data_IF_871534171977
#
_entry.id   IF_871534171977
#
_cell.length_a   1.000
_cell.length_b   1.000
_cell.length_c   1.000
_cell.angle_alpha   90.00
_cell.angle_beta   90.00
_cell.angle_gamma   90.00
#
_symmetry.space_group_name_H-M   'P 1'
#
loop_
_entity.id
_entity.type
_entity.pdbx_description
1 polymer ?
#
# COMPACT_ATOMS: atom_id res chain seq x y z
N UNK A 1 25.70 23.63 11.82
CA UNK A 1 24.63 23.73 10.57
C UNK A 1 24.01 23.09 10.12
N UNK A 2 23.98 21.61 10.35
CA UNK A 2 23.60 20.56 10.14
C UNK A 2 22.42 19.86 10.51
N UNK A 3 21.37 20.76 11.85
CA UNK A 3 20.17 20.13 12.24
C UNK A 3 19.04 20.85 12.06
N UNK A 4 19.66 22.18 11.24
CA UNK A 4 17.96 22.99 10.49
C UNK A 4 17.76 22.46 8.98
N UNK A 5 18.39 21.65 8.48
CA UNK A 5 18.15 21.11 6.95
C UNK A 5 16.72 19.62 7.29
N UNK A 6 16.96 19.03 8.57
CA UNK A 6 15.80 18.18 8.60
C UNK A 6 14.36 19.07 8.63
N UNK A 7 14.55 20.69 9.31
CA UNK A 7 13.29 21.44 9.05
C UNK A 7 12.82 21.91 7.87
N UNK A 8 13.35 21.20 6.70
CA UNK A 8 12.80 21.62 5.36
C UNK A 8 12.02 20.51 4.82
N UNK A 9 11.13 19.85 5.44
CA UNK A 9 10.06 18.68 5.01
C UNK A 9 9.06 19.56 5.75
N UNK A 10 9.05 20.86 6.57
CA UNK A 10 8.23 21.07 7.65
C UNK A 10 6.89 22.15 7.06
N UNK A 11 6.79 21.99 5.47
CA UNK A 11 6.12 23.24 5.05
C UNK A 11 4.73 22.94 4.82
N UNK A 12 4.04 21.95 5.33
CA UNK A 12 2.81 21.72 5.45
C UNK A 12 1.89 22.15 6.86
N UNK A 13 1.27 23.01 6.62
CA UNK A 13 0.11 23.90 7.38
C UNK A 13 -1.22 23.07 7.93
N UNK A 14 -0.71 22.19 8.30
CA UNK A 14 -1.52 21.10 9.58
C UNK A 14 -1.56 21.33 11.61
N UNK A 15 -2.67 20.98 11.77
CA UNK A 15 -2.61 20.89 13.40
C UNK A 15 -2.21 20.03 13.82
N UNK A 16 -0.72 19.79 14.43
CA UNK A 16 -0.47 19.19 14.90
C UNK A 16 -0.68 19.26 16.80
N UNK A 17 -1.24 19.74 17.22
CA UNK A 17 -1.39 20.20 18.59
C UNK A 17 -2.37 19.11 19.10
N UNK A 18 -1.84 18.22 20.25
CA UNK A 18 -2.35 16.69 20.68
C UNK A 18 -3.61 17.54 21.45
N UNK A 19 -4.89 16.78 21.18
CA UNK A 19 -5.61 17.11 22.31
C UNK A 19 -5.84 16.27 23.52
N UNK A 20 -6.99 16.35 24.02
CA UNK A 20 -6.94 14.95 25.26
C UNK A 20 -7.87 13.62 24.77
N UNK A 21 -8.62 14.11 23.87
CA UNK A 21 -9.20 12.77 23.03
C UNK A 21 -7.90 12.09 22.27
N UNK A 22 -6.72 13.08 21.56
CA UNK A 22 -6.21 12.51 21.05
C UNK A 22 -5.02 11.51 21.64
N UNK A 23 -5.06 11.97 23.01
CA UNK A 23 -3.99 11.70 23.58
C UNK A 23 -4.42 10.38 24.15
N UNK A 24 -5.94 10.21 24.88
CA UNK A 24 -6.44 9.17 25.13
C UNK A 24 -6.69 8.23 23.82
N UNK A 25 -6.80 8.61 22.58
CA UNK A 25 -6.45 7.45 21.59
C UNK A 25 -5.05 6.99 21.15
N UNK A 26 -3.97 7.67 21.66
CA UNK A 26 -2.75 7.60 21.31
C UNK A 26 -2.13 6.63 22.27
N UNK A 27 -3.05 6.30 23.37
CA UNK A 27 -3.14 5.51 24.75
C UNK A 27 -3.21 3.95 24.53
N UNK A 28 -4.68 4.35 24.11
CA UNK A 28 -5.50 2.80 23.40
C UNK A 28 -4.69 2.10 22.49
N UNK A 29 -4.30 2.89 21.35
CA UNK A 29 -3.38 2.38 20.54
C UNK A 29 -2.20 1.78 21.01
N UNK A 30 -1.10 2.16 21.97
CA UNK A 30 0.39 1.80 22.54
C UNK A 30 -0.67 0.54 23.49
N UNK A 31 -1.35 0.63 24.40
CA UNK A 31 -2.03 -0.43 24.69
C UNK A 31 -2.59 -2.02 23.94
N UNK A 32 -3.08 -1.85 22.92
CA UNK A 32 -3.44 -2.45 21.92
C UNK A 32 -2.61 -2.91 21.26
N UNK A 33 -1.78 -2.24 20.87
CA UNK A 33 -0.25 -3.01 20.18
C UNK A 33 0.54 -4.00 21.43
N UNK A 34 0.89 -3.28 22.34
CA UNK A 34 1.52 -4.16 23.61
C UNK A 34 0.90 -5.42 23.89
N UNK A 35 -0.37 -5.35 24.32
CA UNK A 35 -1.49 -6.37 24.54
C UNK A 35 -1.41 -7.75 23.30
N UNK A 36 -1.79 -6.84 21.86
CA UNK A 36 -1.87 -7.96 21.07
C UNK A 36 0.14 -8.28 20.54
N UNK A 37 0.81 -7.49 20.61
CA UNK A 37 1.90 -8.07 20.30
C UNK A 37 2.55 -9.53 21.18
N UNK A 38 2.30 -9.19 22.91
CA UNK A 38 2.02 -10.18 23.68
C UNK A 38 1.43 -10.98 23.51
N UNK A 39 0.20 -11.24 23.58
CA UNK A 39 -0.58 -11.96 22.97
C UNK A 39 -0.37 -12.93 21.61
N UNK A 40 -0.29 -12.51 20.77
CA UNK A 40 0.30 -13.07 19.50
C UNK A 40 1.75 -13.91 19.30
N UNK A 41 2.57 -12.78 20.08
CA UNK A 41 3.71 -13.65 21.13
C UNK A 41 3.37 -15.78 21.67
N UNK A 42 2.41 -15.54 22.13
CA UNK A 42 1.66 -17.07 22.19
C UNK A 42 1.27 -18.05 21.64
N UNK A 43 0.85 -17.44 20.34
CA UNK A 43 0.87 -18.24 19.48
C UNK A 43 1.58 -18.23 17.98
N UNK A 44 2.68 -17.51 18.00
CA UNK A 44 3.77 -17.32 16.55
C UNK A 44 4.59 -16.84 17.37
N UNK A 45 6.16 -17.77 16.67
CA UNK A 45 7.27 -17.15 17.19
C UNK A 45 7.47 -16.08 15.87
N UNK A 46 8.64 -15.10 16.30
CA UNK A 46 9.10 -14.32 15.69
C UNK A 46 8.34 -12.95 15.50
N UNK A 47 7.31 -12.86 16.00
CA UNK A 47 6.54 -11.45 16.10
C UNK A 47 6.80 -10.11 15.65
N UNK A 48 7.32 -10.08 16.70
CA UNK A 48 8.45 -9.08 16.17
C UNK A 48 9.04 -8.96 14.78
N UNK A 49 9.38 -9.82 14.09
CA UNK A 49 9.96 -9.20 12.62
C UNK A 49 8.71 -9.47 11.83
N UNK A 50 7.61 -10.36 12.37
CA UNK A 50 6.32 -10.15 11.40
C UNK A 50 5.51 -8.92 11.53
N UNK A 51 5.70 -8.29 12.52
CA UNK A 51 5.19 -7.51 12.94
C UNK A 51 5.55 -6.19 12.08
N UNK A 52 7.22 -6.28 12.28
CA UNK A 52 8.10 -5.22 11.35
C UNK A 52 7.43 -5.19 9.90
N UNK A 53 7.40 -6.02 8.93
CA UNK A 53 7.39 -6.68 7.93
C UNK A 53 5.75 -6.18 7.28
N UNK A 54 4.63 -6.22 8.36
CA UNK A 54 3.50 -5.52 8.23
C UNK A 54 3.56 -4.49 8.17
N UNK A 55 4.40 -3.50 9.52
CA UNK A 55 4.17 -1.85 9.62
C UNK A 55 5.17 -1.30 8.39
N UNK A 56 5.64 -2.15 7.98
CA UNK A 56 6.47 -1.61 6.39
C UNK A 56 5.52 -1.86 5.45
N UNK A 57 4.87 -2.72 4.98
CA UNK A 57 3.89 -2.97 4.30
C UNK A 57 2.95 -1.69 3.99
N UNK A 58 2.05 -1.65 5.24
CA UNK A 58 1.22 -0.67 6.21
C UNK A 58 2.16 1.26 5.35
N UNK A 59 3.39 1.30 5.98
CA UNK A 59 4.10 2.63 6.26
C UNK A 59 4.16 3.04 4.68
N UNK A 60 4.64 2.03 3.89
CA UNK A 60 4.61 2.01 1.98
C UNK A 60 3.31 2.53 1.36
N UNK A 61 2.45 1.71 1.81
CA UNK A 61 0.89 2.11 1.67
C UNK A 61 0.89 3.88 1.86
N UNK A 62 1.26 4.11 3.38
CA UNK A 62 0.54 5.46 4.10
C UNK A 62 1.15 6.71 3.24
N UNK A 63 2.88 6.65 3.01
CA UNK A 63 3.36 7.17 2.54
C UNK A 63 3.04 7.20 0.89
N UNK A 64 2.61 6.51 -0.04
CA UNK A 64 2.21 6.51 -0.76
C UNK A 64 0.64 7.19 -1.39
N UNK A 65 -0.07 6.53 -0.33
CA UNK A 65 -1.46 7.65 -0.55
C UNK A 65 -1.46 8.69 0.48
N UNK A 66 -0.37 9.36 1.07
CA UNK A 66 -0.11 10.55 1.68
C UNK A 66 -1.09 11.79 1.16
N UNK A 67 -1.36 12.02 0.07
CA UNK A 67 -2.47 13.33 -0.69
C UNK A 67 -3.74 13.08 -0.25
N UNK A 68 -4.03 11.71 0.02
CA UNK A 68 -5.49 11.13 0.00
C UNK A 68 -6.20 11.55 1.61
N UNK A 69 -5.85 11.81 2.49
CA UNK A 69 -6.11 12.33 3.59
C UNK A 69 -5.27 13.13 4.47
N UNK A 70 -5.77 13.67 5.23
CA UNK A 70 -4.59 14.65 6.09
C UNK A 70 -5.39 14.18 7.79
N UNK A 71 -3.87 13.55 8.27
CA UNK A 71 -3.46 13.41 9.64
C UNK A 71 -3.65 14.53 10.41
N UNK A 72 -4.12 15.32 11.73
CA UNK A 72 -4.09 16.06 12.40
C UNK A 72 -4.03 15.95 14.09
N UNK A 73 -3.69 16.77 14.73
CA UNK A 73 -3.82 16.37 16.35
C UNK A 73 -3.34 15.57 17.35
N UNK A 74 -2.40 14.67 16.83
CA UNK A 74 -1.66 13.89 17.15
C UNK A 74 -0.62 13.90 17.87
N UNK A 75 0.09 15.23 17.82
CA UNK A 75 1.21 15.76 18.89
C UNK A 75 2.05 16.25 17.54
N UNK A 76 3.29 16.72 17.54
CA UNK A 76 4.40 16.79 16.05
C UNK A 76 5.39 15.54 16.51
N UNK A 77 5.29 14.94 17.49
CA UNK A 77 5.68 13.88 17.62
C UNK A 77 5.13 12.41 17.25
N UNK A 78 4.39 12.70 16.47
CA UNK A 78 3.28 11.64 15.87
C UNK A 78 3.66 11.23 14.36
N UNK A 79 4.31 12.17 13.86
CA UNK A 79 4.45 12.64 12.44
C UNK A 79 5.74 11.71 11.98
N UNK A 80 5.69 10.95 10.60
CA UNK A 80 7.11 10.71 9.88
C UNK A 80 7.52 11.46 9.16
N UNK A 81 6.64 11.72 7.67
CA UNK A 81 7.02 12.06 6.61
C UNK A 81 5.33 12.81 6.57
N UNK A 82 5.41 14.68 5.89
CA UNK A 82 4.19 15.38 6.14
C UNK A 82 3.27 14.69 7.46
N UNK A 83 2.05 14.35 7.06
CA UNK A 83 1.16 14.31 7.63
C UNK A 83 1.00 12.57 7.97
N UNK A 84 1.66 11.51 7.58
CA UNK A 84 2.26 10.49 7.18
C UNK A 84 2.05 9.95 9.57
N UNK A 85 1.22 9.11 9.71
CA UNK A 85 1.50 9.68 11.50
C UNK A 85 1.79 7.13 11.40
N UNK A 86 3.35 7.71 12.27
CA UNK A 86 3.58 6.10 12.82
C UNK A 86 3.13 5.53 13.70
N UNK A 87 2.22 6.31 14.64
CA UNK A 87 1.09 5.92 15.37
C UNK A 87 -0.24 5.23 14.73
N UNK A 88 -0.60 6.04 14.01
CA UNK A 88 -1.38 5.09 12.95
C UNK A 88 -1.12 3.84 12.09
N UNK A 89 0.09 4.18 11.76
CA UNK A 89 1.02 3.17 11.34
C UNK A 89 1.20 1.64 11.85
N UNK A 90 1.64 2.08 13.08
CA UNK A 90 1.51 0.93 14.31
C UNK A 90 0.40 -0.28 14.61
N UNK A 91 -0.81 0.55 14.82
CA UNK A 91 -2.31 0.62 15.14
C UNK A 91 -2.93 -0.57 14.18
N UNK A 92 -2.67 0.33 12.76
CA UNK A 92 -3.01 -0.62 11.40
C UNK A 92 -2.38 -1.68 11.23
N UNK A 93 -0.90 -1.89 11.41
CA UNK A 93 -0.18 -3.12 11.68
C UNK A 93 -0.71 -3.87 12.84
N UNK A 94 -0.83 -3.80 13.97
CA UNK A 94 -1.20 -4.95 15.35
C UNK A 94 -2.49 -5.10 14.51
N UNK A 95 -3.50 -5.00 14.14
CA UNK A 95 -4.95 -4.72 13.60
C UNK A 95 -5.10 -6.07 12.50
N UNK A 96 -4.40 -5.81 11.28
CA UNK A 96 -3.47 -6.44 10.29
C UNK A 96 -2.48 -7.73 10.33
N UNK A 97 -2.28 -7.68 11.40
CA UNK A 97 -1.32 -8.43 11.95
C UNK A 97 -1.86 -9.94 12.84
N UNK A 98 -2.94 -8.77 13.43
CA UNK A 98 -3.95 -10.05 14.46
C UNK A 98 -4.67 -10.47 13.36
N UNK A 99 -5.83 -10.21 12.56
CA UNK A 99 -6.58 -10.43 11.69
C UNK A 99 -5.46 -11.87 10.97
N UNK A 100 -4.56 -11.73 10.47
CA UNK A 100 -4.26 -12.85 9.34
C UNK A 100 -3.89 -14.15 10.65
N UNK A 101 -3.14 -13.91 11.57
CA UNK A 101 -2.11 -14.73 12.58
C UNK A 101 -3.61 -15.37 13.39
N UNK A 102 -4.93 -14.96 14.25
CA UNK A 102 -5.59 -15.47 14.12
C UNK A 102 -6.64 -16.67 13.30
N UNK A 103 -6.67 -15.76 12.10
CA UNK A 103 -7.72 -16.52 11.25
C UNK A 103 -6.47 -17.68 10.63
N UNK A 104 -5.34 -17.72 10.38
CA UNK A 104 -4.34 -18.87 10.40
C UNK A 104 -4.62 -19.33 10.92
N UNK A 105 -4.31 -19.18 12.58
CA UNK A 105 -4.35 -20.87 13.49
C UNK A 105 -6.27 -20.54 13.92
N UNK A 106 -7.56 -20.42 13.78
CA UNK A 106 -8.23 -20.83 13.76
C UNK A 106 -8.57 -21.76 12.38
N UNK A 107 -8.04 -21.07 11.38
CA UNK A 107 -8.74 -22.32 9.50
C UNK A 107 -7.62 -22.90 8.95
N UNK A 108 -6.74 -23.73 9.69
CA UNK A 108 -5.49 -24.19 9.31
C UNK A 108 -5.92 -25.01 8.19
N UNK A 109 -7.15 -25.60 8.06
CA UNK A 109 -7.44 -26.73 6.85
C UNK A 109 -7.74 -25.96 5.83
N UNK A 110 -8.05 -24.46 5.89
CA UNK A 110 -8.80 -23.92 4.62
C UNK A 110 -7.66 -23.59 3.53
N UNK A 111 -7.99 -23.69 2.23
CA UNK A 111 -7.20 -23.18 1.67
C UNK A 111 -7.08 -21.85 1.59
N UNK A 112 -5.61 -21.75 0.96
CA UNK A 112 -5.19 -19.88 1.47
C UNK A 112 -5.96 -19.14 0.82
N UNK A 113 -7.04 -19.15 -0.57
CA UNK A 113 -7.58 -18.37 -0.99
C UNK A 113 -9.15 -18.34 0.09
N UNK A 114 -9.25 -19.15 0.54
CA UNK A 114 -10.40 -18.38 1.56
C UNK A 114 -9.57 -17.87 2.90
N UNK A 115 -9.17 -18.42 3.03
CA UNK A 115 -8.45 -17.55 4.52
C UNK A 115 -8.44 -16.20 4.07
N UNK A 116 -7.65 -15.86 2.68
CA UNK A 116 -7.23 -14.18 2.07
C UNK A 116 -8.53 -13.46 2.25
N UNK A 117 -9.75 -14.39 1.26
CA UNK A 117 -11.07 -13.76 1.78
C UNK A 117 -11.68 -13.93 2.59
N UNK A 118 -11.34 -14.29 4.35
CA UNK A 118 -11.75 -14.28 5.66
C UNK A 118 -10.82 -13.17 6.09
N UNK A 119 -9.62 -13.16 5.63
CA UNK A 119 -8.61 -11.66 6.13
C UNK A 119 -9.19 -10.12 5.72
N UNK A 120 -9.97 -10.20 4.30
CA UNK A 120 -10.87 -9.16 4.05
C UNK A 120 -11.67 -8.67 4.82
N UNK A 121 -13.05 -9.81 4.69
CA UNK A 121 -14.21 -9.94 5.24
C UNK A 121 -13.92 -9.01 6.84
N UNK A 122 -12.81 -9.56 7.47
CA UNK A 122 -12.84 -9.15 9.12
C UNK A 122 -12.41 -8.36 9.02
N UNK A 123 -11.06 -8.08 8.33
CA UNK A 123 -10.80 -6.15 8.34
C UNK A 123 -11.72 -5.37 7.67
N UNK A 124 -12.43 -5.25 7.05
CA UNK A 124 -13.98 -4.32 6.42
C UNK A 124 -14.69 -3.84 7.42
N UNK A 125 -15.00 -5.11 8.49
CA UNK A 125 -16.01 -5.26 9.68
C UNK A 125 -15.21 -4.41 10.58
N UNK A 126 -13.90 -4.02 10.84
CA UNK A 126 -12.57 -3.92 12.39
C UNK A 126 -12.86 -2.45 11.46
N UNK A 127 -11.88 -1.99 10.23
CA UNK A 127 -11.60 -0.84 9.97
C UNK A 127 -12.82 0.25 9.78
N UNK A 128 -14.18 -0.31 9.34
CA UNK A 128 -14.97 0.90 9.29
C UNK A 128 -15.31 1.84 10.21
N UNK A 129 -15.53 0.95 11.91
CA UNK A 129 -15.75 1.11 12.87
C UNK A 129 -14.67 2.20 13.74
N UNK A 130 -13.36 1.90 13.08
CA UNK A 130 -12.23 2.58 13.37
C UNK A 130 -11.70 3.33 12.61
N UNK A 131 -11.83 3.75 11.57
CA UNK A 131 -12.33 4.98 10.73
C UNK A 131 -13.01 5.98 11.32
N UNK A 132 -14.59 5.67 11.73
CA UNK A 132 -15.19 6.19 11.98
C UNK A 132 -15.05 7.29 13.41
N UNK A 133 -14.17 5.89 14.11
CA UNK A 133 -13.84 6.92 15.29
C UNK A 133 -12.68 7.50 15.58
N UNK A 134 -11.64 7.53 14.38
CA UNK A 134 -10.50 8.42 13.65
C UNK A 134 -11.19 9.75 13.33
N UNK A 135 -12.12 9.45 12.69
CA UNK A 135 -12.53 10.58 11.83
C UNK A 135 -13.21 11.78 12.74
N UNK A 136 -14.37 10.92 13.71
CA UNK A 136 -15.16 11.90 14.52
C UNK A 136 -14.39 12.30 15.98
N UNK A 137 -12.93 12.16 15.98
CA UNK A 137 -12.12 13.23 17.14
C UNK A 137 -10.95 13.94 16.32
N UNK A 138 -11.08 13.60 15.24
CA UNK A 138 -10.34 15.08 13.91
C UNK A 138 -9.15 14.46 14.02
N UNK A 139 -8.86 12.95 14.17
CA UNK A 139 -7.57 12.39 13.58
C UNK A 139 -6.82 12.35 12.29
N UNK A 140 -8.31 11.88 11.47
CA UNK A 140 -7.97 12.03 10.36
C UNK A 140 -9.36 13.02 9.40
N UNK A 141 -9.35 13.44 8.49
CA UNK A 141 -10.26 14.20 7.56
C UNK A 141 -9.29 13.34 5.77
N UNK A 142 -10.60 13.14 5.05
CA UNK A 142 -9.96 13.22 3.29
C UNK A 142 -9.61 14.59 2.51
N UNK A 143 -9.25 14.39 1.63
CA UNK A 143 -8.50 15.82 0.67
C UNK A 143 -10.01 15.64 -0.20
N UNK A 144 -10.19 16.99 -0.77
CA UNK A 144 -11.62 17.47 -1.32
C UNK A 144 -11.21 16.48 -2.54
N UNK A 145 -10.16 16.33 -3.59
CA UNK A 145 -10.27 15.33 -4.26
C UNK A 145 -10.79 13.57 -4.36
N UNK A 146 -10.45 13.46 -2.66
CA UNK A 146 -11.29 12.01 -2.69
C UNK A 146 -12.41 12.51 -2.54
N UNK A 147 -12.94 13.28 -1.98
CA UNK A 147 -14.48 13.57 -1.32
C UNK A 147 -15.74 13.92 -2.97
N UNK A 148 -14.66 14.27 -4.12
CA UNK A 148 -15.23 14.32 -5.00
C UNK A 148 -15.59 13.45 -6.08
N UNK A 149 -14.50 12.27 -5.92
CA UNK A 149 -14.60 11.51 -6.37
C UNK A 149 -15.73 9.83 -5.93
N UNK A 150 -15.77 10.27 -4.92
CA UNK A 150 -17.21 9.40 -4.11
C UNK A 150 -18.46 10.01 -4.53
N UNK A 151 -19.61 8.65 -4.02
CA UNK A 151 -21.00 9.44 -4.68
C UNK A 151 -21.53 10.52 -3.77
N UNK A 152 -21.08 10.77 -2.68
CA UNK A 152 -21.39 11.71 -1.16
C UNK A 152 -22.08 10.91 -0.87
N UNK A 153 -22.34 9.38 -0.66
CA UNK A 153 -22.72 8.73 0.68
C UNK A 153 -22.24 8.63 1.20
N UNK A 154 -22.54 8.98 2.60
CA UNK A 154 -21.41 8.83 3.68
C UNK A 154 -22.29 8.10 5.06
N UNK A 155 -21.67 6.85 6.14
CA UNK A 155 -22.36 6.80 7.20
C UNK A 155 -20.93 6.78 8.49
N UNK A 156 -21.72 7.91 9.19
CA UNK A 156 -21.03 8.36 10.80
C UNK A 156 -19.97 9.02 9.73
N UNK A 157 -20.28 9.61 8.73
CA UNK A 157 -19.40 11.04 7.96
C UNK A 157 -18.20 10.69 7.46
N UNK A 158 -18.25 9.44 7.06
CA UNK A 158 -17.39 8.41 6.25
C UNK A 158 -17.63 7.91 5.27
N UNK A 159 -17.01 8.00 4.15
CA UNK A 159 -17.85 7.78 3.11
C UNK A 159 -18.14 5.77 2.52
N UNK A 160 -19.05 5.62 2.12
CA UNK A 160 -19.37 4.27 2.10
C UNK A 160 -18.60 3.10 1.50
N UNK A 161 -17.92 4.23 0.46
CA UNK A 161 -17.05 3.34 -0.94
C UNK A 161 -15.53 3.29 -0.26
N UNK A 162 -15.40 3.24 1.08
CA UNK A 162 -14.45 2.27 1.67
C UNK A 162 -14.63 1.22 1.72
N UNK A 163 -15.79 0.73 1.86
CA UNK A 163 -16.00 -0.69 1.93
C UNK A 163 -15.71 -1.35 0.76
N UNK A 164 -15.14 -0.65 -0.68
CA UNK A 164 -14.23 -1.47 -1.61
C UNK A 164 -12.55 -0.74 -1.28
N UNK A 165 -12.71 -0.05 -0.78
CA UNK A 165 -11.41 0.46 -0.84
C UNK A 165 -10.30 -0.15 -0.12
N UNK A 166 -11.20 -0.45 1.51
CA UNK A 166 -10.59 -1.34 2.74
C UNK A 166 -9.99 -2.77 2.01
N UNK A 167 -10.73 -3.46 1.53
CA UNK A 167 -10.38 -4.93 1.13
C UNK A 167 -8.97 -4.53 -0.38
N UNK A 168 -8.88 -3.72 -0.70
CA UNK A 168 -8.17 -3.57 -2.25
C UNK A 168 -6.80 -3.46 -1.16
N UNK A 169 -6.59 -2.30 -0.49
CA UNK A 169 -6.03 -1.61 0.60
C UNK A 169 -4.75 -3.57 1.57
N UNK A 170 -5.75 -3.38 2.07
CA UNK A 170 -5.94 -5.07 3.23
C UNK A 170 -5.13 -6.05 2.16
N UNK A 171 -5.80 -5.87 0.66
CA UNK A 171 -4.93 -7.10 -0.19
C UNK A 171 -3.62 -6.98 -0.06
N UNK A 172 -3.64 -5.21 -0.83
CA UNK A 172 -2.12 -5.47 -1.21
C UNK A 172 -0.54 -5.45 0.11
N UNK A 173 -1.55 -5.09 0.97
CA UNK A 173 -0.80 -5.14 2.16
C UNK A 173 -0.64 -6.20 3.17
N UNK A 174 -1.76 -7.50 2.85
CA UNK A 174 -1.56 -8.76 3.17
C UNK A 174 -0.38 -9.57 2.25
N UNK A 175 -0.85 -9.49 1.39
CA UNK A 175 -0.05 -9.82 0.33
C UNK A 175 1.59 -9.57 0.48
N UNK A 176 1.39 -8.09 0.37
CA UNK A 176 2.72 -8.19 0.61
C UNK A 176 3.60 -8.86 1.82
N UNK A 177 2.55 -8.63 3.46
CA UNK A 177 3.18 -9.22 4.26
C UNK A 177 3.43 -10.65 4.05
N UNK A 178 2.65 -11.80 3.72
CA UNK A 178 2.47 -13.02 3.18
C UNK A 178 3.65 -13.63 2.61
N UNK A 179 4.00 -12.38 1.41
CA UNK A 179 5.15 -12.51 0.38
C UNK A 179 6.73 -12.79 0.84
N UNK A 180 6.92 -12.30 2.61
CA UNK A 180 7.34 -12.03 3.15
C UNK A 180 8.37 -12.54 4.48
N UNK A 181 6.56 -13.32 4.82
CA UNK A 181 6.69 -14.51 5.48
C UNK A 181 7.41 -15.54 4.87
N UNK A 182 7.53 -16.00 3.37
CA UNK A 182 8.08 -17.13 2.79
C UNK A 182 9.65 -16.86 3.11
N UNK A 183 10.31 -15.40 3.12
CA UNK A 183 11.71 -14.93 3.68
C UNK A 183 11.99 -15.61 4.91
N UNK A 184 11.25 -14.82 6.08
CA UNK A 184 11.36 -15.03 7.04
C UNK A 184 11.22 -16.22 7.85
N UNK A 185 10.41 -17.44 6.61
CA UNK A 185 10.25 -18.64 7.62
C UNK A 185 11.30 -19.46 7.14
N UNK A 186 12.21 -19.28 5.49
CA UNK A 186 12.76 -20.34 4.92
C UNK A 186 12.25 -21.43 4.64
N UNK A 187 11.08 -20.60 3.59
CA UNK A 187 9.92 -22.00 3.70
C UNK A 187 10.17 -22.49 1.99
N UNK A 188 10.70 -24.04 2.04
CA UNK A 188 11.48 -24.55 0.86
C UNK A 188 10.20 -24.15 -0.20
N UNK A 189 10.79 -23.84 -1.17
CA UNK A 189 9.78 -23.49 -2.41
C UNK A 189 9.74 -24.57 -3.44
N UNK A 190 8.62 -24.93 -3.80
CA UNK A 190 9.50 -26.22 -4.98
C UNK A 190 9.45 -25.55 -6.26
N UNK A 191 10.42 -25.50 -6.93
CA UNK A 191 10.92 -24.38 -8.30
C UNK A 191 10.32 -25.01 -9.20
N UNK A 192 9.25 -24.52 -10.03
CA UNK A 192 8.35 -24.57 -11.36
C UNK A 192 9.06 -24.52 -11.93
N UNK A 193 8.72 -25.86 -12.72
CA UNK A 193 9.33 -26.15 -14.25
C UNK A 193 8.43 -25.76 -15.39
N UNK A 194 7.46 -25.29 -15.60
CA UNK A 194 6.70 -24.69 -16.25
C UNK A 194 5.64 -22.81 -15.73
N UNK A 195 6.10 -22.26 -16.15
CA UNK A 195 5.53 -20.32 -15.81
C UNK A 195 4.09 -20.98 -16.81
N UNK A 196 2.90 -20.80 -15.98
CA UNK A 196 1.66 -20.52 -16.02
C UNK A 196 1.48 -19.04 -16.95
N UNK A 197 1.89 -18.91 -17.85
CA UNK A 197 1.92 -16.97 -18.44
C UNK A 197 0.29 -16.68 -18.45
N UNK A 198 -0.85 -16.91 -18.76
CA UNK A 198 -2.01 -16.56 -18.79
C UNK A 198 -2.60 -16.01 -17.13
N UNK A 199 -2.02 -17.29 -15.80
CA UNK A 199 -2.63 -16.92 -14.68
C UNK A 199 -1.80 -15.63 -14.21
N UNK A 200 -0.10 -15.72 -14.18
CA UNK A 200 0.57 -14.54 -13.71
C UNK A 200 0.10 -13.52 -14.86
N UNK A 201 -0.35 -13.42 -15.97
CA UNK A 201 -0.76 -12.42 -16.36
C UNK A 201 -2.26 -11.52 -16.00
N UNK A 202 -2.87 -12.54 -16.11
CA UNK A 202 -4.39 -12.26 -14.86
C UNK A 202 -4.55 -11.37 -13.73
N UNK A 203 -3.34 -12.33 -12.56
CA UNK A 203 -2.60 -11.70 -11.60
C UNK A 203 -2.30 -10.27 -10.94
N UNK A 204 -1.53 -10.50 -11.75
CA UNK A 204 -0.90 -8.70 -12.35
C UNK A 204 -2.13 -7.93 -12.84
N UNK A 205 -3.02 -8.35 -13.47
CA UNK A 205 -3.87 -7.45 -14.19
C UNK A 205 -4.68 -6.75 -13.11
N UNK A 206 -5.27 -7.86 -11.97
CA UNK A 206 -5.60 -7.55 -11.05
C UNK A 206 -4.50 -6.72 -9.71
N UNK A 207 -3.63 -7.09 -9.63
CA UNK A 207 -2.98 -6.29 -8.75
C UNK A 207 -3.03 -5.18 -9.20
N UNK A 208 -2.40 -5.03 -10.27
CA UNK A 208 -2.19 -3.28 -11.37
C UNK A 208 -4.12 -2.59 -10.69
N UNK A 209 -5.05 -3.19 -11.44
CA UNK A 209 -6.30 -3.02 -11.50
C UNK A 209 -6.77 -2.47 -10.20
N UNK A 210 -6.39 -3.52 -8.71
CA UNK A 210 -6.87 -2.93 -7.46
C UNK A 210 -5.75 -1.35 -6.77
N UNK A 211 -4.80 -1.39 -7.56
CA UNK A 211 -3.76 -0.23 -7.66
C UNK A 211 -4.17 0.93 -8.22
N UNK A 212 -4.94 1.08 -9.94
CA UNK A 212 -5.51 2.03 -10.29
C UNK A 212 -6.51 2.59 -9.01
N UNK A 213 -7.14 1.46 -8.69
CA UNK A 213 -8.94 2.01 -8.07
C UNK A 213 -8.08 2.88 -7.14
N UNK A 214 -7.27 2.35 -6.14
CA UNK A 214 -6.59 2.89 -5.02
C UNK A 214 -6.00 4.69 -5.16
N UNK A 215 -5.93 4.75 -6.50
CA UNK A 215 -5.45 6.13 -6.96
C UNK A 215 -6.47 7.33 -8.03
N UNK A 216 -7.14 6.32 -8.21
CA UNK A 216 -8.01 7.34 -8.91
C UNK A 216 -8.11 8.76 -8.41
N UNK A 217 -8.80 8.73 -6.60
CA UNK A 217 -8.82 10.11 -5.97
C UNK A 217 -8.05 10.62 -6.21
N UNK A 218 -6.18 10.70 -6.52
CA UNK A 218 -5.08 11.16 -6.91
C UNK A 218 -4.92 11.66 -8.24
N UNK A 219 -5.55 11.18 -8.98
CA UNK A 219 -4.61 11.08 -10.64
C UNK A 219 -5.43 10.97 -11.30
N UNK A 220 -5.79 11.88 -12.41
CA UNK A 220 -6.84 11.96 -13.12
C UNK A 220 -6.11 11.68 -14.54
N UNK A 221 -6.52 10.28 -15.18
CA UNK A 221 -6.08 9.83 -16.51
C UNK A 221 -6.70 10.48 -17.36
N UNK A 222 -6.88 11.60 -18.69
CA UNK A 222 -7.11 12.73 -19.14
C UNK A 222 -6.93 12.24 -20.47
N UNK A 223 -5.74 12.02 -21.22
CA UNK A 223 -5.24 12.09 -22.11
C UNK A 223 -5.82 10.34 -22.76
N UNK A 224 -6.03 9.43 -22.34
CA UNK A 224 -6.49 8.12 -23.28
C UNK A 224 -7.60 8.21 -24.12
N UNK A 225 -7.41 7.21 -24.84
CA UNK A 225 -9.24 7.22 -25.18
C UNK A 225 -10.26 7.07 -25.00
N UNK A 226 -11.57 7.42 -25.32
CA UNK A 226 -13.08 7.44 -24.66
C UNK A 226 -12.83 5.71 -24.26
N UNK A 227 -12.71 4.82 -25.28
CA UNK A 227 -13.19 3.54 -25.14
C UNK A 227 -12.70 2.77 -24.40
N UNK A 228 -11.08 3.12 -23.87
CA UNK A 228 -10.10 2.78 -23.16
C UNK A 228 -11.02 2.78 -21.65
N UNK A 229 -11.42 3.64 -21.19
CA UNK A 229 -11.71 3.52 -19.84
C UNK A 229 -12.65 2.45 -19.43
N UNK A 230 -12.50 1.82 -18.43
CA UNK A 230 -12.90 0.64 -18.23
C UNK A 230 -13.89 0.71 -16.21
N UNK A 231 -13.12 1.96 -15.64
CA UNK A 231 -13.85 1.95 -14.59
C UNK A 231 -13.50 3.14 -14.29
N UNK A 232 -14.06 4.47 -13.86
CA UNK A 232 -13.83 6.04 -13.83
C UNK A 232 -13.43 6.09 -14.71
N UNK A 233 -12.22 6.72 -14.35
CA UNK A 233 -10.71 6.88 -15.68
C UNK A 233 -9.74 5.97 -15.33
N UNK A 234 -10.01 4.81 -15.12
CA UNK A 234 -8.40 3.49 -14.78
C UNK A 234 -9.00 3.17 -16.68
N UNK A 235 -8.06 3.72 -17.48
CA UNK A 235 -7.91 2.76 -18.71
C UNK A 235 -6.92 1.45 -18.93
N UNK A 236 -7.67 0.82 -19.94
CA UNK A 236 -7.28 -0.70 -20.10
C UNK A 236 -5.51 -0.14 -20.43
N UNK A 237 -5.11 0.48 -21.65
CA UNK A 237 -4.18 0.92 -22.05
C UNK A 237 -3.34 1.34 -21.08
N UNK A 238 -3.58 1.83 -19.85
CA UNK A 238 -2.60 2.04 -18.68
C UNK A 238 -2.31 0.89 -17.70
N UNK A 239 -3.33 0.03 -17.36
CA UNK A 239 -3.29 -0.94 -16.87
C UNK A 239 -2.42 -2.17 -17.91
N UNK A 240 -2.60 -2.10 -19.02
CA UNK A 240 -1.91 -3.22 -20.23
C UNK A 240 -0.49 -2.64 -19.93
N UNK A 241 -0.32 -1.34 -19.69
CA UNK A 241 1.69 -1.04 -20.20
C UNK A 241 1.99 -1.05 -18.49
N UNK A 242 1.29 -1.03 -17.65
CA UNK A 242 1.85 -1.14 -15.66
C UNK A 242 2.12 -3.17 -15.99
N UNK A 243 1.36 -4.03 -16.68
CA UNK A 243 0.81 -5.79 -16.78
C UNK A 243 2.35 -5.45 -17.66
N UNK A 244 2.67 -5.01 -18.82
CA UNK A 244 3.47 -5.44 -19.62
C UNK A 244 4.74 -5.49 -18.83
N UNK A 245 4.96 -3.93 -17.92
CA UNK A 245 6.24 -3.72 -17.27
C UNK A 245 6.67 -4.67 -15.91
N UNK A 246 5.83 -4.96 -15.78
CA UNK A 246 5.80 -6.33 -14.83
C UNK A 246 5.96 -7.58 -15.09
N UNK A 247 5.06 -7.76 -16.02
CA UNK A 247 5.66 -9.10 -16.73
C UNK A 247 7.20 -9.13 -17.20
N UNK A 248 7.39 -8.26 -18.03
CA UNK A 248 9.00 -8.50 -18.49
C UNK A 248 10.17 -8.35 -17.76
N UNK A 249 9.68 -7.16 -16.25
CA UNK A 249 10.70 -7.63 -14.92
C UNK A 249 10.45 -9.05 -14.61
N UNK A 250 9.41 -9.61 -14.77
CA UNK A 250 9.33 -11.22 -14.07
C UNK A 250 10.34 -11.67 -14.87
N UNK A 251 9.76 -12.13 -16.35
CA UNK A 251 10.72 -12.92 -17.21
C UNK A 251 12.22 -12.47 -17.11
N UNK A 252 12.45 -10.74 -17.05
CA UNK A 252 14.23 -10.92 -16.85
C UNK A 252 14.55 -12.09 -15.20
N UNK A 253 13.86 -10.78 -14.43
CA UNK A 253 14.42 -11.94 -13.40
C UNK A 253 14.43 -13.32 -12.98
N UNK A 254 13.34 -13.67 -13.22
CA UNK A 254 13.28 -15.34 -13.46
C UNK A 254 14.25 -16.35 -14.46
N UNK A 255 14.81 -15.34 -15.68
CA UNK A 255 15.35 -15.80 -16.52
C UNK A 255 17.12 -15.89 -16.14
N UNK A 256 17.49 -14.79 -15.55
CA UNK A 256 18.53 -14.41 -15.70
C UNK A 256 19.33 -14.78 -14.29
N UNK A 257 18.47 -14.11 -13.12
CA UNK A 257 18.54 -14.55 -11.65
C UNK A 257 17.73 -15.57 -10.92
N UNK A 258 17.43 -16.89 -11.56
CA UNK A 258 16.24 -17.39 -10.63
C UNK A 258 17.40 -18.44 -9.37
N UNK A 259 19.01 -17.85 -9.51
CA UNK A 259 19.60 -18.59 -8.24
C UNK A 259 19.35 -17.54 -6.83
N UNK A 260 19.09 -16.73 -7.35
CA UNK A 260 18.90 -15.42 -5.97
C UNK A 260 18.02 -15.85 -5.18
N UNK A 261 18.48 -15.28 -3.84
CA UNK A 261 17.36 -15.40 -2.47
C UNK A 261 15.91 -14.46 -3.30
N UNK A 262 15.21 -15.08 -2.61
CA UNK A 262 13.62 -13.99 -2.71
C UNK A 262 13.82 -12.92 -2.29
N UNK A 263 14.42 -12.70 -1.45
CA UNK A 263 14.80 -10.98 -0.76
C UNK A 263 15.58 -10.06 -2.13
N UNK A 264 16.36 -10.79 -2.93
CA UNK A 264 17.81 -10.17 -3.80
C UNK A 264 16.68 -10.38 -5.17
N UNK A 265 15.87 -11.01 -5.71
CA UNK A 265 15.14 -11.08 -6.54
C UNK A 265 13.95 -10.36 -7.01
N UNK A 266 13.51 -10.05 -5.44
CA UNK A 266 12.11 -8.77 -5.01
C UNK A 266 12.91 -7.32 -5.09
N UNK A 267 14.40 -7.73 -5.17
CA UNK A 267 15.05 -5.86 -4.70
C UNK A 267 15.31 -5.34 -6.51
N UNK A 268 15.49 -6.56 -7.26
CA UNK A 268 16.14 -6.57 -8.48
C UNK A 268 14.59 -6.20 -9.32
N UNK A 269 13.97 -7.05 -9.00
CA UNK A 269 12.39 -6.96 -9.82
C UNK A 269 12.19 -5.44 -9.62
N UNK A 270 12.17 -4.65 -7.67
CA UNK A 270 11.06 -3.89 -7.69
C UNK A 270 12.25 -2.68 -8.25
N UNK A 271 13.48 -2.78 -8.56
CA UNK A 271 14.47 -1.78 -9.03
C UNK A 271 14.35 -1.14 -10.84
N UNK A 272 14.44 -2.85 -11.30
CA UNK A 272 14.17 -3.18 -13.22
C UNK A 272 12.34 -2.28 -12.92
N UNK A 273 11.58 -2.39 -12.19
CA UNK A 273 10.44 -2.20 -12.46
C UNK A 273 10.23 -0.33 -13.02
N UNK A 274 10.84 -0.14 -11.46
CA UNK A 274 11.24 1.60 -11.08
C UNK A 274 11.74 2.17 -12.41
N UNK A 275 13.20 1.55 -12.87
CA UNK A 275 13.89 2.14 -13.78
C UNK A 275 13.04 2.20 -15.22
N UNK A 276 12.18 1.09 -15.29
CA UNK A 276 10.88 1.37 -16.59
C UNK A 276 9.87 2.61 -16.58
N UNK A 277 9.15 2.07 -15.19
CA UNK A 277 8.11 3.08 -14.78
C UNK A 277 8.41 3.98 -14.96
N UNK A 278 9.60 4.84 -14.46
CA UNK A 278 9.79 6.11 -14.24
C UNK A 278 9.64 6.92 -15.24
N UNK A 279 10.52 6.88 -16.48
CA UNK A 279 10.13 7.11 -17.56
C UNK A 279 8.60 7.30 -18.05
N UNK A 280 8.32 6.31 -17.90
CA UNK A 280 7.05 6.40 -18.52
C UNK A 280 6.14 7.11 -18.13
N UNK A 281 6.03 6.81 -16.70
CA UNK A 281 4.91 7.87 -15.65
C UNK A 281 5.74 9.46 -15.80
N UNK A 282 6.89 9.92 -15.64
CA UNK A 282 7.45 11.04 -16.44
C UNK A 282 6.59 11.67 -17.96
N UNK A 283 6.76 10.44 -18.49
CA UNK A 283 5.85 10.92 -20.05
C UNK A 283 4.63 11.06 -19.83
N UNK A 284 3.70 10.75 -19.07
CA UNK A 284 2.34 10.21 -19.10
C UNK A 284 2.04 11.66 -18.52
N UNK A 285 2.82 12.23 -17.04
CA UNK A 285 3.12 13.13 -16.12
C UNK A 285 3.27 14.92 -17.44
N UNK A 286 4.02 14.70 -18.15
CA UNK A 286 4.74 16.07 -18.78
C UNK A 286 3.49 16.45 -20.01
N UNK A 287 2.96 15.21 -20.75
CA UNK A 287 1.61 15.59 -21.55
C UNK A 287 0.43 15.64 -21.08
N UNK A 288 0.39 15.71 -20.28
CA UNK A 288 -1.26 15.75 -19.51
C UNK A 288 -1.67 14.60 -19.65
N UNK A 289 -0.95 13.49 -19.71
CA UNK A 289 -2.22 11.77 -19.98
C UNK A 289 -2.41 11.99 -18.63
N UNK A 290 -1.44 12.10 -18.14
CA UNK A 290 -1.51 11.68 -16.38
C UNK A 290 -1.59 12.63 -15.32
N UNK A 291 -2.58 13.39 -14.84
CA UNK A 291 -2.79 14.41 -14.12
C UNK A 291 -2.80 14.15 -12.85
N UNK A 292 -1.86 15.02 -12.02
CA UNK A 292 -2.06 14.70 -10.92
C UNK A 292 -2.71 16.16 -9.71
N UNK A 293 -3.39 15.31 -8.36
CA UNK A 293 -4.01 16.22 -8.12
C UNK A 293 -3.71 17.56 -7.79
N UNK A 294 -4.32 18.51 -6.96
CA UNK A 294 -4.04 19.81 -6.71
C UNK A 294 -3.44 19.33 -4.76
N UNK A 295 -3.96 18.61 -4.24
CA UNK A 295 -3.41 18.56 -2.84
C UNK A 295 -2.07 17.03 -3.09
N UNK A 296 -1.81 16.39 -4.24
CA UNK A 296 -0.59 15.36 -4.57
C UNK A 296 0.37 16.84 -4.64
N UNK A 297 0.44 17.56 -5.66
CA UNK A 297 1.13 18.74 -6.47
C UNK A 297 1.88 19.47 -5.26
N UNK A 298 0.51 19.65 -4.25
CA UNK A 298 0.88 20.94 -3.02
C UNK A 298 2.28 20.42 -2.14
N UNK A 299 1.95 18.73 -1.90
CA UNK A 299 2.81 18.11 -1.68
C UNK A 299 4.47 17.84 -2.11
N UNK A 300 4.37 18.30 -3.47
CA UNK A 300 5.68 18.29 -3.90
C UNK A 300 6.85 19.15 -3.44
N UNK A 301 8.04 18.41 -3.02
CA UNK A 301 9.18 19.34 -2.52
C UNK A 301 9.45 20.42 -3.25
N UNK A 302 9.73 20.15 -4.95
CA UNK A 302 9.99 21.10 -5.59
C UNK A 302 11.22 20.59 -6.71
N UNK A 303 11.63 19.81 -5.88
CA UNK A 303 12.91 19.29 -6.21
C UNK A 303 12.68 18.10 -7.18
N UNK A 304 13.36 18.46 -8.78
CA UNK A 304 13.48 17.28 -9.85
C UNK A 304 14.51 16.30 -9.74
N UNK A 305 14.33 15.43 -10.71
CA UNK A 305 15.26 14.44 -10.95
C UNK A 305 16.32 14.86 -12.11
N UNK A 306 17.80 15.19 -11.79
CA UNK A 306 18.88 16.10 -12.58
C UNK A 306 18.77 15.87 -14.54
N UNK A 307 18.34 14.75 -14.62
CA UNK A 307 18.70 13.73 -15.69
C UNK A 307 17.13 14.11 -16.44
N UNK A 308 15.87 13.68 -16.01
CA UNK A 308 14.82 13.72 -16.71
C UNK A 308 13.46 14.25 -16.28
N UNK A 309 14.31 15.22 -15.30
CA UNK A 309 13.48 16.39 -14.70
C UNK A 309 11.95 16.15 -14.31
N UNK A 310 12.18 14.92 -13.79
CA UNK A 310 10.81 14.50 -12.80
C UNK A 310 11.05 15.11 -11.38
N UNK A 311 9.74 15.04 -11.00
CA UNK A 311 9.02 15.30 -9.65
C UNK A 311 10.13 14.31 -8.51
N UNK A 312 10.53 14.38 -7.64
CA UNK A 312 11.23 13.21 -6.87
C UNK A 312 10.00 12.50 -6.26
N UNK A 313 8.92 13.12 -5.70
CA UNK A 313 8.16 12.59 -5.35
C UNK A 313 7.07 11.22 -6.23
N UNK A 314 7.08 11.34 -7.15
CA UNK A 314 6.42 10.85 -8.45
C UNK A 314 8.09 9.31 -8.35
N UNK A 315 8.85 9.73 -8.26
CA UNK A 315 10.34 8.39 -8.45
C UNK A 315 10.29 8.18 -7.11
N UNK A 316 9.97 8.63 -5.93
CA UNK A 316 9.80 7.93 -4.67
C UNK A 316 8.47 7.14 -4.55
N UNK A 317 7.29 7.35 -5.24
CA UNK A 317 5.83 7.07 -4.96
C UNK A 317 6.16 5.53 -5.80
N UNK A 318 6.67 5.61 -7.06
CA UNK A 318 6.77 4.25 -7.83
C UNK A 318 7.09 2.79 -7.16
N UNK A 319 8.35 2.95 -6.63
CA UNK A 319 8.60 1.96 -6.01
C UNK A 319 8.06 1.53 -4.74
N UNK A 320 7.13 2.68 -4.33
CA UNK A 320 6.43 2.10 -3.11
C UNK A 320 5.11 1.44 -3.09
N UNK A 321 4.91 1.78 -4.41
CA UNK A 321 3.21 0.99 -5.17
C UNK A 321 3.53 -0.05 -5.69
N UNK A 322 4.98 -0.78 -6.53
CA UNK A 322 5.59 -1.81 -7.02
C UNK A 322 5.77 -2.36 -6.28
N UNK A 323 6.31 -1.89 -4.86
CA UNK A 323 6.58 -3.12 -3.83
C UNK A 323 5.48 -4.09 -3.63
N UNK A 324 4.47 -2.98 -3.33
CA UNK A 324 2.98 -3.83 -2.80
C UNK A 324 2.71 -4.94 -4.16
N UNK A 325 2.96 -4.38 -5.12
CA UNK A 325 2.03 -4.68 -6.55
C UNK A 325 2.83 -6.29 -6.57
N UNK A 326 3.97 -5.95 -6.74
CA UNK A 326 5.03 -7.23 -7.01
C UNK A 326 4.52 -8.12 -5.94
N UNK A 327 4.85 -7.76 -4.55
CA UNK A 327 5.04 -8.84 -3.41
C UNK A 327 3.45 -9.71 -3.58
N UNK A 328 2.51 -9.18 -4.02
CA UNK A 328 1.00 -9.39 -4.01
C UNK A 328 1.09 -10.42 -4.87
N UNK A 329 1.43 -9.87 -6.45
CA UNK A 329 1.91 -10.78 -7.39
C UNK A 329 2.24 -12.50 -7.19
N UNK A 330 3.84 -11.90 -6.42
CA UNK A 330 4.61 -12.70 -6.14
C UNK A 330 4.26 -13.83 -4.96
N UNK A 331 3.02 -13.36 -4.45
CA UNK A 331 2.46 -13.88 -3.13
C UNK A 331 2.08 -15.19 -4.03
N UNK A 332 1.22 -14.70 -4.83
CA UNK A 332 -0.39 -15.72 -4.88
C UNK A 332 0.40 -16.80 -5.92
N UNK A 333 1.49 -16.18 -6.97
CA UNK A 333 1.78 -17.38 -7.99
C UNK A 333 2.53 -18.37 -7.16
N UNK A 334 2.94 -17.82 -5.87
CA UNK A 334 3.90 -19.34 -4.80
C UNK A 334 2.85 -19.82 -4.61
N UNK A 335 1.81 -18.95 -3.75
CA UNK A 335 0.53 -19.77 -2.83
C UNK A 335 0.14 -20.82 -4.49
N UNK A 336 -0.31 -20.54 -5.04
CA UNK A 336 -1.20 -21.58 -6.06
C UNK A 336 -0.36 -22.32 -6.85
N UNK A 337 1.12 -22.15 -6.92
CA UNK A 337 1.88 -23.56 -7.27
C UNK A 337 2.59 -24.52 -6.43
N UNK A 338 2.29 -23.84 -5.36
CA UNK A 338 3.01 -24.61 -4.12
C UNK A 338 1.59 -25.26 -3.36
N UNK A 339 0.04 -25.58 -3.77
CA UNK A 339 -1.10 -25.45 -3.41
C UNK A 339 -1.04 -25.37 -1.83
N UNK A 340 -0.48 -24.26 -1.35
CA UNK A 340 -0.47 -23.50 -0.68
C UNK A 340 -2.54 -23.36 0.69
#
# INVERSE_FOLDING_TARGET
>A
MLINSLWLLGHCAFERTATPATLIFQAVVFLTVGFGLWFLSKVQTQILARFGIMAVGVLIFELFTAPMWRNAHLGEWAYLYHDVSWILTIGWSILFLGVVEIVDKLLPSWREWKRFLTYLGVLIVLTLPLEIWVVNIDIRSYAPEVLDSLSGLTMASVPIELIYYVPVFAGLVIGFYKYWTFVLEDKLLIPLKKIRWARGIAMTALAIFMFEVMVEPMVVNAGFPSWSFIFHDISIIMTGIWVGVIAITALFVYRFFPHYPIATRYALALSICTAIALPIEYYLFVNDIRVYGPSAIANFSGFTIPIINAPIEIAFAIPCYMALVIALVRYWEIALDNRL
#
